data_IF_722996024325
#
_entry.id   IF_722996024325
#
_cell.length_a   1.000
_cell.length_b   1.000
_cell.length_c   1.000
_cell.angle_alpha   90.00
_cell.angle_beta   90.00
_cell.angle_gamma   90.00
#
_symmetry.space_group_name_H-M   'P 1'
#
loop_
_entity.id
_entity.type
_entity.pdbx_description
1 polymer ?
#
# COMPACT_ATOMS: atom_id res chain seq x y z
N UNK A 1 -13.99 -7.10 -13.14
CA UNK A 1 -12.98 -7.73 -12.11
C UNK A 1 -12.98 -7.11 -11.21
N UNK A 2 -12.82 -7.78 -9.62
CA UNK A 2 -12.84 -7.37 -8.05
C UNK A 2 -11.58 -6.54 -8.39
N UNK A 3 -11.54 -5.33 -7.77
CA UNK A 3 -10.05 -4.83 -7.43
C UNK A 3 -9.94 -4.32 -5.62
N UNK A 4 -9.08 -4.56 -5.35
CA UNK A 4 -8.56 -4.30 -3.99
C UNK A 4 -7.94 -3.56 -3.64
N UNK A 5 -7.87 -2.37 -3.00
CA UNK A 5 -6.95 -0.77 -2.71
C UNK A 5 -6.28 -1.22 -1.43
N UNK A 6 -5.28 -1.89 -0.83
CA UNK A 6 -4.76 -1.60 0.15
C UNK A 6 -4.13 -0.20 0.94
N UNK A 7 -4.48 -0.49 1.76
CA UNK A 7 -4.09 0.63 3.11
C UNK A 7 -2.94 0.41 3.22
N UNK A 8 -2.20 1.76 3.78
CA UNK A 8 -0.30 1.64 4.40
C UNK A 8 -0.38 0.95 5.41
N UNK A 9 -0.79 0.34 6.43
CA UNK A 9 -0.86 -0.31 7.60
C UNK A 9 -0.83 -1.63 6.71
N UNK A 10 -1.53 -2.19 6.05
CA UNK A 10 -1.80 -3.59 5.13
C UNK A 10 -0.39 -3.86 4.69
N UNK A 11 0.27 -2.33 4.13
CA UNK A 11 1.45 -2.63 3.07
C UNK A 11 2.44 -3.19 4.23
N UNK A 12 2.78 -2.36 5.23
CA UNK A 12 3.73 -2.43 6.40
C UNK A 12 4.00 -3.93 6.74
N UNK A 13 2.58 -4.37 7.15
CA UNK A 13 2.34 -5.79 7.59
C UNK A 13 3.10 -6.59 7.16
N UNK A 14 2.99 -6.45 5.81
CA UNK A 14 3.53 -7.25 4.89
C UNK A 14 5.06 -7.11 4.87
N UNK A 15 5.37 -6.00 4.11
CA UNK A 15 6.78 -5.24 4.16
C UNK A 15 7.84 -6.13 5.32
N UNK A 16 6.82 -5.66 6.50
CA UNK A 16 7.80 -6.07 7.90
C UNK A 16 7.71 -7.74 8.24
N UNK A 17 6.96 -8.63 7.21
CA UNK A 17 7.35 -9.28 7.74
C UNK A 17 6.42 -10.19 9.07
N UNK A 18 5.20 -9.63 9.19
CA UNK A 18 4.19 -9.42 10.54
C UNK A 18 4.25 -11.38 10.09
N UNK A 19 3.38 -11.61 11.73
CA UNK A 19 2.75 -13.26 11.62
C UNK A 19 1.42 -12.89 10.50
N UNK A 20 1.30 -14.07 10.00
CA UNK A 20 0.75 -14.02 8.92
C UNK A 20 0.73 -13.61 7.27
N UNK A 21 1.77 -12.97 7.28
CA UNK A 21 2.61 -12.06 5.87
C UNK A 21 2.08 -13.05 4.68
N UNK A 22 2.59 -14.53 5.02
CA UNK A 22 2.78 -15.21 3.72
C UNK A 22 1.38 -15.75 3.19
N UNK A 23 0.26 -16.05 4.53
CA UNK A 23 -1.00 -15.97 3.75
C UNK A 23 -1.12 -15.30 2.66
N UNK A 24 -1.30 -13.29 3.24
CA UNK A 24 -1.49 -12.52 2.61
C UNK A 24 -0.90 -12.55 1.41
N UNK A 25 0.61 -12.71 1.28
CA UNK A 25 1.35 -12.62 -0.15
C UNK A 25 0.57 -13.96 -1.06
N UNK A 26 0.24 -15.11 -0.27
CA UNK A 26 -0.10 -15.77 -1.07
C UNK A 26 -1.88 -15.58 -2.36
N UNK A 27 -2.63 -14.90 -1.19
CA UNK A 27 -3.66 -14.32 -1.81
C UNK A 27 -3.43 -13.67 -3.12
N UNK A 28 -2.27 -12.60 -2.53
CA UNK A 28 -2.13 -11.79 -3.69
C UNK A 28 -1.45 -12.40 -5.23
N UNK A 29 -0.80 -13.39 -4.86
CA UNK A 29 -0.33 -14.06 -5.96
C UNK A 29 -0.86 -14.63 -6.75
N UNK A 30 -2.31 -15.27 -6.15
CA UNK A 30 -3.26 -15.75 -6.58
C UNK A 30 -4.21 -14.46 -8.24
N UNK A 31 -4.22 -13.15 -7.50
CA UNK A 31 -4.69 -12.15 -8.17
C UNK A 31 -3.71 -11.79 -9.81
N UNK A 32 -4.60 -10.97 -10.36
CA UNK A 32 -3.50 -10.72 -11.90
C UNK A 32 -3.26 -9.14 -11.32
N UNK A 33 -2.29 -8.74 -12.04
CA UNK A 33 -1.83 -7.36 -12.29
C UNK A 33 -2.78 -6.54 -11.94
N UNK A 34 -3.31 -5.08 -11.62
CA UNK A 34 -3.75 -4.36 -11.38
C UNK A 34 -5.51 -4.69 -10.54
N UNK A 35 -5.37 -6.03 -9.97
CA UNK A 35 -6.43 -6.35 -9.32
C UNK A 35 -6.39 -5.66 -7.74
N UNK A 36 -4.83 -5.62 -7.48
CA UNK A 36 -4.45 -4.94 -6.39
C UNK A 36 -3.76 -3.70 -6.31
N UNK A 37 -4.05 -2.49 -5.94
CA UNK A 37 -3.30 -1.68 -5.97
C UNK A 37 -3.42 -0.71 -4.73
N UNK A 38 -2.38 -0.07 -4.89
CA UNK A 38 -2.05 1.22 -3.38
C UNK A 38 -2.43 2.48 -3.90
N UNK A 39 -3.21 3.50 -3.38
CA UNK A 39 -2.99 4.91 -3.62
C UNK A 39 -1.74 5.83 -3.69
N UNK A 40 -1.69 6.82 -4.21
CA UNK A 40 -0.23 7.82 -4.37
C UNK A 40 -0.23 8.02 -3.19
N UNK A 41 -1.21 8.10 -2.29
CA UNK A 41 -0.82 9.10 -0.74
C UNK A 41 -0.41 7.78 0.16
N UNK A 42 -0.44 6.32 -0.36
CA UNK A 42 0.14 5.58 0.53
C UNK A 42 1.45 5.34 -0.44
N UNK A 43 1.52 5.49 -1.58
CA UNK A 43 3.29 5.65 -1.69
C UNK A 43 4.48 6.40 -1.26
N UNK A 44 3.58 7.64 -0.87
CA UNK A 44 4.30 9.12 -0.40
C UNK A 44 4.45 8.53 1.16
N UNK A 45 3.56 7.47 1.48
CA UNK A 45 4.01 7.05 2.99
C UNK A 45 4.78 6.31 3.28
N UNK A 46 5.35 5.20 2.47
CA UNK A 46 6.35 4.74 2.10
C UNK A 46 6.98 4.93 2.35
N UNK A 47 7.05 6.04 1.00
CA UNK A 47 7.92 6.84 0.86
C UNK A 47 9.05 7.42 1.92
N UNK A 48 7.97 8.08 2.31
CA UNK A 48 8.12 8.80 4.24
C UNK A 48 9.18 8.40 4.67
N UNK A 49 8.56 7.12 4.82
CA UNK A 49 8.76 6.02 6.07
C UNK A 49 10.79 5.71 5.50
N UNK A 50 10.81 5.34 4.37
CA UNK A 50 12.20 4.98 3.69
C UNK A 50 13.03 6.37 4.33
N UNK A 51 12.54 7.43 4.26
CA UNK A 51 13.40 8.35 4.39
C UNK A 51 13.98 9.14 5.49
N UNK A 52 12.77 8.28 6.37
CA UNK A 52 13.52 8.68 8.02
C UNK A 52 13.99 7.11 8.47
N UNK A 53 13.96 6.25 8.07
CA UNK A 53 14.61 4.63 8.58
C UNK A 53 16.48 5.48 8.53
N UNK A 54 17.32 4.64 9.24
CA UNK A 54 18.71 4.49 9.49
C UNK A 54 19.01 3.47 8.85
N UNK A 55 18.33 2.61 7.81
CA UNK A 55 18.70 1.94 7.13
C UNK A 55 17.85 1.65 5.40
N UNK A 56 18.06 3.22 4.64
CA UNK A 56 17.29 3.80 3.91
C UNK A 56 17.64 2.33 2.15
N UNK A 57 18.87 2.47 2.33
CA UNK A 57 19.01 1.11 0.95
C UNK A 57 18.26 -0.45 1.49
N UNK A 58 18.16 -0.25 2.58
CA UNK A 58 18.05 -1.76 3.05
C UNK A 58 16.16 -1.78 2.81
N UNK A 59 15.93 -1.02 3.69
CA UNK A 59 14.31 -0.47 3.49
C UNK A 59 13.68 -0.39 2.21
N UNK A 60 14.33 0.58 1.07
CA UNK A 60 14.07 0.48 -0.60
C UNK A 60 13.72 -0.73 -1.15
N UNK A 61 15.04 -1.59 -1.32
CA UNK A 61 14.43 -2.89 -1.51
C UNK A 61 13.59 -3.55 -1.19
N UNK A 62 13.11 -3.25 0.29
CA UNK A 62 12.29 -4.76 0.69
C UNK A 62 10.62 -3.75 0.26
N UNK A 63 10.65 -2.15 0.16
CA UNK A 63 9.28 -1.53 -0.38
C UNK A 63 8.95 -1.40 -1.93
N UNK A 64 10.00 -1.43 -2.91
CA UNK A 64 10.28 -1.70 -3.87
C UNK A 64 10.09 -3.57 -4.53
N UNK A 65 10.40 -4.00 -3.93
CA UNK A 65 9.96 -5.65 -4.12
C UNK A 65 8.75 -5.87 -4.35
N UNK A 66 8.05 -5.17 -2.65
CA UNK A 66 6.46 -5.56 -2.58
C UNK A 66 5.71 -4.94 -3.34
N UNK A 67 5.97 -3.41 -3.94
CA UNK A 67 5.42 -2.70 -4.96
C UNK A 67 5.25 -3.25 -5.86
N UNK A 68 6.41 -3.94 -6.56
CA UNK A 68 6.13 -4.15 -7.80
C UNK A 68 5.43 -5.24 -8.57
N UNK A 69 4.81 -5.81 -7.20
CA UNK A 69 3.22 -6.62 -7.84
C UNK A 69 2.02 -6.03 -7.58
N UNK A 70 2.17 -4.97 -7.39
CA UNK A 70 0.88 -3.91 -7.52
C UNK A 70 0.62 -2.68 -8.07
N UNK A 71 -0.37 -2.36 -8.60
CA UNK A 71 -0.71 -1.24 -9.27
C UNK A 71 -1.12 0.25 -8.32
N UNK A 72 -0.51 1.10 -8.80
CA UNK A 72 -0.27 2.40 -8.14
C UNK A 72 -1.46 3.23 -8.45
N UNK A 73 -2.47 3.46 -7.93
CA UNK A 73 -3.55 4.47 -8.16
C UNK A 73 -3.51 5.65 -8.63
N UNK A 74 -4.00 6.66 -9.69
CA UNK A 74 -3.35 8.12 -8.83
C UNK A 74 -4.28 8.54 -8.48
N UNK A 75 -4.19 9.62 -7.13
CA UNK A 75 -4.82 10.79 -6.28
C UNK A 75 -5.92 11.59 -7.48
N UNK A 76 -7.43 11.64 -8.00
CA UNK A 76 -7.82 12.28 -8.71
C UNK A 76 -8.68 13.14 -8.21
N UNK A 77 -9.28 13.80 -8.70
CA UNK A 77 -10.33 14.81 -7.94
C UNK A 77 -11.73 13.90 -7.07
N UNK A 78 -12.15 12.77 -8.20
CA UNK A 78 -13.51 12.36 -7.42
C UNK A 78 -12.68 11.85 -6.33
N UNK A 79 -11.72 11.00 -6.30
CA UNK A 79 -10.60 10.19 -5.44
C UNK A 79 -10.75 11.08 -4.27
N UNK A 80 -10.29 11.94 -4.71
CA UNK A 80 -9.66 13.14 -3.43
C UNK A 80 -11.07 13.15 -2.52
N UNK A 81 -12.08 13.65 -2.94
CA UNK A 81 -13.36 14.02 -2.50
C UNK A 81 -13.93 13.04 -1.66
N UNK A 82 -13.75 11.46 -1.91
CA UNK A 82 -14.15 10.03 -1.41
C UNK A 82 -13.51 10.06 -0.24
N UNK A 83 -11.91 10.03 -0.38
CA UNK A 83 -11.17 10.34 1.00
C UNK A 83 -11.28 11.06 1.70
N UNK A 84 -12.00 12.50 1.77
CA UNK A 84 -12.34 12.96 2.17
C UNK A 84 -13.86 12.91 3.01
N UNK A 85 -14.52 12.32 2.84
CA UNK A 85 -15.58 12.09 3.30
C UNK A 85 -15.29 10.73 4.23
N UNK A 86 -15.10 10.23 3.64
CA UNK A 86 -14.60 8.78 4.59
C UNK A 86 -13.77 8.99 5.90
N UNK A 87 -12.79 10.11 5.70
CA UNK A 87 -11.94 10.23 6.68
C UNK A 87 -12.67 11.20 7.79
N UNK A 88 -13.23 12.21 7.29
CA UNK A 88 -14.15 12.59 8.10
C UNK A 88 -15.80 12.08 9.21
N UNK A 89 -15.75 11.10 8.66
CA UNK A 89 -16.93 10.51 9.22
C UNK A 89 -16.02 9.53 10.23
N UNK A 90 -15.00 9.03 9.81
CA UNK A 90 -14.20 8.70 10.83
C UNK A 90 -13.71 8.92 11.86
N UNK A 91 -13.20 10.24 11.65
CA UNK A 91 -13.03 11.19 12.88
C UNK A 91 -13.88 11.75 13.70
N UNK A 92 -15.02 11.35 13.34
CA UNK A 92 -16.19 12.27 14.11
C UNK A 92 -16.59 10.90 15.83
#
# INVERSE_FOLDING_TARGET
MIRYLIDTDTCIFAINRRPGYERMLARMDGLLYGQVLISIVTLCELEAGIAKSARQDHNRHRVEHFIARLEVAPLDEPVAKRYGDVRAFLER
#
